data_IF_406781290670
#
_entry.id   IF_406781290670
#
_cell.length_a   1.000
_cell.length_b   1.000
_cell.length_c   1.000
_cell.angle_alpha   90.00
_cell.angle_beta   90.00
_cell.angle_gamma   90.00
#
_symmetry.space_group_name_H-M   'P 1'
#
loop_
_entity.id
_entity.type
_entity.pdbx_description
1 polymer ?
#
# COMPACT_ATOMS: atom_id res chain seq x y z
N UNK A 1 2.26 -9.06 7.93
CA UNK A 1 1.60 -8.28 6.89
C UNK A 1 1.21 -9.85 6.24
N UNK A 2 0.18 -9.48 5.52
CA UNK A 2 -0.68 -10.04 4.41
C UNK A 2 -0.20 -9.94 3.57
N UNK A 3 0.17 -8.56 2.88
CA UNK A 3 0.49 -7.68 1.68
C UNK A 3 1.91 -7.15 2.38
N UNK A 4 2.88 -6.69 0.87
CA UNK A 4 4.02 -6.04 1.51
C UNK A 4 3.29 -4.61 0.55
N UNK A 5 4.37 -3.65 1.68
CA UNK A 5 4.19 -2.42 0.85
C UNK A 5 4.87 -2.26 -0.27
N UNK A 6 3.91 -1.96 -0.99
CA UNK A 6 4.49 -1.73 -2.53
C UNK A 6 4.48 -0.18 -3.45
N UNK A 7 5.51 0.01 -3.68
CA UNK A 7 6.79 1.30 -4.19
C UNK A 7 6.85 1.16 -5.60
N UNK A 8 5.92 1.85 -6.35
CA UNK A 8 6.05 2.25 -8.01
C UNK A 8 7.44 2.76 -7.68
N UNK A 9 7.98 2.50 -8.66
CA UNK A 9 9.38 3.59 -8.71
C UNK A 9 9.35 3.46 -10.58
N UNK A 10 9.68 5.19 -10.94
CA UNK A 10 10.06 5.47 -12.75
C UNK A 10 10.55 6.62 -12.81
N UNK A 11 11.59 6.96 -13.72
CA UNK A 11 11.64 7.95 -14.34
C UNK A 11 10.92 7.89 -15.49
N UNK A 12 10.35 9.36 -16.27
CA UNK A 12 9.66 9.62 -17.06
C UNK A 12 9.36 10.95 -17.73
N UNK A 13 9.45 11.29 -18.99
CA UNK A 13 9.74 12.39 -19.70
C UNK A 13 8.41 13.29 -19.41
N UNK A 14 8.77 14.56 -19.50
CA UNK A 14 7.65 15.35 -19.06
C UNK A 14 6.52 15.02 -19.70
N UNK A 15 6.20 14.76 -21.13
CA UNK A 15 4.92 13.58 -21.48
C UNK A 15 4.46 12.12 -21.07
N UNK A 16 4.99 11.59 -20.13
CA UNK A 16 4.75 10.50 -19.90
C UNK A 16 5.32 9.35 -20.05
N UNK A 17 6.69 9.35 -20.80
CA UNK A 17 7.08 8.13 -21.28
C UNK A 17 8.13 7.64 -20.34
N UNK A 18 8.37 6.47 -20.74
CA UNK A 18 9.31 5.40 -19.69
C UNK A 18 10.31 5.14 -21.05
N UNK A 19 10.05 5.48 -22.57
CA UNK A 19 11.43 5.04 -22.87
C UNK A 19 10.75 5.88 -24.48
N UNK A 20 12.08 5.45 -25.30
CA UNK A 20 11.65 5.50 -27.23
C UNK A 20 11.40 4.85 -27.95
N UNK A 21 11.24 4.74 -28.95
CA UNK A 21 10.59 3.54 -30.00
C UNK A 21 11.98 2.91 -30.46
N UNK A 22 13.08 3.72 -30.08
CA UNK A 22 14.89 3.20 -30.64
C UNK A 22 15.10 1.53 -29.73
N UNK A 23 16.39 0.81 -30.35
CA UNK A 23 16.55 -0.27 -29.57
C UNK A 23 17.59 -0.28 -28.07
N UNK A 24 17.68 0.85 -28.23
CA UNK A 24 18.39 1.35 -27.19
C UNK A 24 18.16 2.32 -25.72
N UNK A 25 18.15 1.49 -24.56
CA UNK A 25 17.10 2.24 -23.52
C UNK A 25 17.80 3.31 -23.49
N UNK A 26 16.86 4.54 -23.55
CA UNK A 26 16.40 5.91 -22.92
C UNK A 26 17.32 6.14 -21.64
N UNK A 27 17.94 7.27 -21.26
CA UNK A 27 18.24 7.48 -19.79
C UNK A 27 17.65 8.81 -19.74
N UNK A 28 16.12 8.36 -18.53
CA UNK A 28 15.72 9.50 -18.37
C UNK A 28 15.84 10.24 -17.28
N UNK A 29 17.58 9.71 -16.69
CA UNK A 29 17.25 10.42 -15.20
C UNK A 29 19.44 10.42 -15.45
N UNK A 30 20.07 11.43 -14.61
CA UNK A 30 20.83 11.54 -14.17
C UNK A 30 21.93 10.51 -13.09
N UNK A 31 22.87 10.85 -12.86
CA UNK A 31 23.65 10.02 -11.68
C UNK A 31 22.86 10.19 -9.94
N UNK A 32 22.44 11.33 -9.98
CA UNK A 32 22.65 11.72 -8.78
C UNK A 32 20.84 10.91 -8.27
N UNK A 33 19.98 10.64 -9.45
CA UNK A 33 18.46 9.87 -9.50
C UNK A 33 18.85 8.39 -9.26
N UNK A 34 20.06 7.80 -10.32
CA UNK A 34 20.36 6.37 -10.57
C UNK A 34 21.09 6.17 -8.72
N UNK A 35 21.65 6.97 -7.99
CA UNK A 35 22.21 6.60 -6.65
C UNK A 35 20.98 6.85 -6.02
N UNK A 36 19.86 7.61 -6.02
CA UNK A 36 18.73 7.70 -4.70
C UNK A 36 18.32 5.87 -5.46
N UNK A 37 17.51 6.27 -6.01
CA UNK A 37 17.66 4.88 -7.14
C UNK A 37 17.91 3.35 -6.20
N UNK A 38 19.27 3.21 -6.61
CA UNK A 38 20.08 2.50 -6.03
C UNK A 38 19.76 2.54 -4.25
N UNK A 39 19.99 3.58 -3.37
CA UNK A 39 19.19 3.53 -2.15
C UNK A 39 18.31 2.89 -1.86
N UNK A 40 17.06 3.20 -2.46
CA UNK A 40 15.55 2.88 -2.69
C UNK A 40 15.75 0.99 -2.94
N UNK A 41 16.08 0.17 -3.70
CA UNK A 41 16.69 -1.03 -3.96
C UNK A 41 17.56 -1.45 -2.87
N UNK A 42 18.22 -0.69 -2.10
CA UNK A 42 18.97 -1.34 -0.35
C UNK A 42 18.14 -1.10 0.47
N UNK A 43 16.92 -0.37 0.36
CA UNK A 43 15.90 -0.17 1.05
C UNK A 43 14.74 -1.38 1.20
N UNK A 44 15.28 -1.88 -0.23
CA UNK A 44 13.71 -2.58 -0.27
C UNK A 44 14.06 -4.19 0.09
N UNK A 45 13.17 -5.44 0.18
CA UNK A 45 12.92 -6.74 0.43
C UNK A 45 13.33 -7.20 -0.87
N UNK A 46 12.23 -6.60 -1.63
CA UNK A 46 12.06 -7.11 -2.96
C UNK A 46 12.29 -6.21 -4.32
N UNK A 47 12.82 -6.85 -5.51
CA UNK A 47 13.00 -5.65 -6.75
C UNK A 47 11.86 -6.60 -7.72
N UNK A 48 10.63 -5.71 -8.11
CA UNK A 48 10.15 -6.51 -9.03
C UNK A 48 10.17 -5.40 -10.67
N UNK A 49 9.64 -6.48 -11.74
CA UNK A 49 9.85 -5.81 -12.99
C UNK A 49 8.98 -6.80 -13.97
N UNK A 50 7.87 -6.27 -14.93
CA UNK A 50 7.25 -7.64 -15.55
C UNK A 50 8.04 -7.94 -16.78
N UNK A 51 7.79 -8.98 -17.12
CA UNK A 51 8.97 -9.52 -18.50
C UNK A 51 8.68 -8.99 -19.86
N UNK A 52 7.63 -8.25 -19.68
CA UNK A 52 7.83 -7.13 -21.23
C UNK A 52 9.27 -6.22 -20.77
N UNK A 53 9.42 -5.94 -19.55
CA UNK A 53 10.64 -5.12 -19.60
C UNK A 53 11.76 -5.70 -19.17
N UNK A 54 11.35 -7.42 -18.87
CA UNK A 54 13.03 -8.07 -19.10
C UNK A 54 13.17 -8.30 -20.49
N UNK A 55 12.09 -8.55 -21.53
CA UNK A 55 12.60 -8.74 -22.92
C UNK A 55 13.40 -7.67 -23.50
N UNK A 56 12.71 -6.62 -23.30
CA UNK A 56 13.19 -4.91 -23.68
C UNK A 56 14.67 -4.51 -23.89
N UNK A 57 14.83 -4.46 -22.05
CA UNK A 57 15.86 -3.77 -21.06
C UNK A 57 17.12 -4.74 -20.77
N UNK A 58 16.44 -6.33 -20.94
CA UNK A 58 17.57 -7.17 -20.22
C UNK A 58 18.55 -6.51 -19.03
N UNK A 59 17.44 -6.02 -17.70
CA UNK A 59 17.97 -5.72 -17.08
C UNK A 59 18.44 -6.81 -15.71
N UNK A 60 19.84 -6.44 -14.80
CA UNK A 60 20.15 -7.26 -14.07
C UNK A 60 19.52 -6.93 -12.96
N UNK A 61 18.65 -5.51 -12.31
CA UNK A 61 18.43 -5.19 -11.05
C UNK A 61 19.37 -5.60 -9.84
N UNK A 62 20.06 -4.73 -9.24
CA UNK A 62 20.72 -4.92 -8.54
C UNK A 62 21.04 -3.88 -7.66
N UNK A 63 21.38 -3.55 -6.64
CA UNK A 63 22.07 -3.16 -5.84
C UNK A 63 23.74 -2.60 -6.05
N UNK A 64 23.78 -1.87 -7.10
CA UNK A 64 25.02 -1.23 -7.66
C UNK A 64 26.02 -0.94 -6.34
N UNK A 65 25.64 -0.25 -5.42
CA UNK A 65 26.72 0.34 -3.98
C UNK A 65 26.92 -1.06 -3.31
N UNK A 66 28.37 -1.03 -3.07
CA UNK A 66 29.42 -1.91 -2.52
C UNK A 66 28.66 -2.07 -0.69
N UNK A 67 28.95 -0.22 -0.73
CA UNK A 67 28.76 0.12 0.67
C UNK A 67 27.07 -0.28 1.30
N UNK A 68 26.20 0.12 0.63
CA UNK A 68 25.01 -0.47 0.58
C UNK A 68 24.79 -2.02 0.84
N UNK A 69 25.36 -2.76 -0.39
CA UNK A 69 25.53 -4.37 -0.09
C UNK A 69 25.95 -4.63 1.46
N UNK A 70 26.87 -4.08 2.01
CA UNK A 70 27.61 -4.34 2.81
C UNK A 70 26.37 -4.15 4.34
N UNK A 71 26.08 -3.08 4.05
CA UNK A 71 25.11 -2.01 4.98
C UNK A 71 24.11 -3.39 5.64
N UNK A 72 22.93 -3.64 4.28
CA UNK A 72 22.24 -4.72 4.29
C UNK A 72 22.85 -6.02 5.03
N UNK A 73 24.02 -6.50 4.85
CA UNK A 73 24.66 -7.99 5.57
C UNK A 73 25.01 -7.90 6.66
N UNK A 74 25.10 -6.46 7.21
CA UNK A 74 25.45 -5.88 8.80
C UNK A 74 23.95 -5.90 9.43
N UNK A 75 22.89 -5.70 8.92
CA UNK A 75 21.72 -5.60 9.11
C UNK A 75 21.17 -7.11 9.23
N UNK A 76 21.93 -8.01 8.89
CA UNK A 76 21.26 -9.57 8.81
C UNK A 76 20.29 -9.94 7.91
N UNK A 77 20.30 -9.09 6.43
CA UNK A 77 19.62 -8.93 5.30
C UNK A 77 20.66 -9.58 4.43
N UNK A 78 19.81 -10.30 3.23
CA UNK A 78 20.83 -11.02 1.92
C UNK A 78 21.30 -9.69 1.23
N UNK A 79 22.77 -9.64 0.77
CA UNK A 79 23.13 -8.85 0.14
C UNK A 79 22.66 -7.80 -1.16
N UNK A 80 21.43 -8.85 -1.47
CA UNK A 80 20.49 -8.66 -2.67
C UNK A 80 19.27 -8.71 -2.29
N UNK A 81 18.57 -7.39 -2.69
CA UNK A 81 16.91 -8.23 -2.66
C UNK A 81 16.46 -9.44 -3.29
N UNK A 82 15.58 -9.93 -2.95
CA UNK A 82 14.88 -10.74 -4.10
C UNK A 82 14.52 -10.02 -5.38
N UNK A 83 15.04 -10.61 -6.26
CA UNK A 83 14.40 -10.55 -7.82
C UNK A 83 13.49 -11.31 -8.04
N UNK A 84 12.09 -9.91 -7.88
CA UNK A 84 11.04 -11.05 -9.10
C UNK A 84 10.63 -10.49 -10.64
N UNK A 85 9.97 -11.28 -11.09
CA UNK A 85 9.08 -11.25 -12.56
C UNK A 85 7.94 -11.82 -12.24
N UNK A 86 6.83 -11.13 -12.89
CA UNK A 86 5.64 -11.65 -13.05
C UNK A 86 5.48 -12.05 -15.01
N UNK A 87 5.11 -13.16 -15.27
CA UNK A 87 4.73 -13.19 -16.83
C UNK A 87 3.13 -14.17 -16.49
N UNK A 88 2.42 -14.33 -17.41
CA UNK A 88 1.66 -14.91 -17.95
C UNK A 88 1.52 -16.19 -18.90
N UNK A 89 2.63 -15.84 -19.63
CA UNK A 89 3.16 -17.07 -20.59
C UNK A 89 4.00 -18.19 -20.00
N UNK A 90 4.97 -17.54 -19.43
CA UNK A 90 6.23 -18.05 -18.90
C UNK A 90 7.57 -17.87 -20.18
N UNK A 91 7.07 -16.86 -21.21
CA UNK A 91 7.83 -16.84 -22.24
C UNK A 91 9.41 -15.81 -21.54
N UNK A 92 10.12 -16.29 -21.32
CA UNK A 92 11.44 -15.86 -20.61
C UNK A 92 12.61 -16.40 -21.54
N UNK A 93 13.77 -15.09 -21.69
CA UNK A 93 14.58 -15.39 -22.12
C UNK A 93 15.93 -16.17 -21.12
N UNK A 94 15.97 -17.58 -21.13
CA UNK A 94 17.31 -18.13 -20.35
C UNK A 94 18.46 -17.42 -20.28
N UNK A 95 19.11 -16.72 -20.99
CA UNK A 95 19.96 -16.15 -21.01
C UNK A 95 20.38 -14.49 -20.62
N UNK A 96 18.88 -14.18 -20.29
CA UNK A 96 18.60 -12.84 -19.65
C UNK A 96 20.10 -12.82 -18.37
N UNK A 97 20.23 -11.47 -18.39
CA UNK A 97 21.12 -11.02 -17.46
C UNK A 97 20.12 -11.22 -16.09
N UNK A 98 19.71 -10.85 -15.84
CA UNK A 98 18.11 -10.90 -14.70
C UNK A 98 18.81 -12.81 -13.99
N UNK A 99 19.13 -13.57 -14.75
CA UNK A 99 19.13 -14.86 -13.99
C UNK A 99 20.54 -15.23 -13.83
N UNK A 100 21.26 -14.20 -14.06
CA UNK A 100 23.09 -14.69 -13.76
C UNK A 100 23.75 -13.51 -13.19
N UNK A 101 23.15 -12.65 -12.21
CA UNK A 101 23.47 -11.52 -11.54
C UNK A 101 22.71 -11.29 -10.15
N UNK A 102 23.42 -10.79 -9.04
CA UNK A 102 22.72 -10.98 -7.72
C UNK A 102 22.25 -12.16 -7.09
N UNK A 103 21.28 -11.78 -5.98
CA UNK A 103 20.76 -12.85 -5.33
C UNK A 103 19.80 -14.18 -5.58
N UNK A 104 18.59 -14.25 -4.64
CA UNK A 104 17.58 -15.10 -5.25
C UNK A 104 16.82 -14.81 -6.41
N UNK A 105 15.98 -15.54 -7.40
CA UNK A 105 14.72 -14.85 -8.18
C UNK A 105 13.34 -15.97 -7.65
N UNK A 106 12.64 -15.39 -7.88
CA UNK A 106 11.07 -15.87 -8.27
C UNK A 106 10.80 -15.13 -9.40
N UNK A 107 9.84 -16.18 -10.13
CA UNK A 107 8.79 -15.64 -11.32
C UNK A 107 7.57 -16.38 -10.76
N UNK A 108 6.39 -15.50 -10.55
CA UNK A 108 4.95 -15.53 -10.53
C UNK A 108 4.43 -15.11 -12.00
N UNK A 109 3.78 -16.63 -11.93
CA UNK A 109 3.21 -17.09 -13.12
C UNK A 109 1.68 -17.73 -13.30
N UNK A 110 0.94 -18.14 -14.25
CA UNK A 110 -0.32 -18.83 -14.36
C UNK A 110 0.56 -20.28 -14.47
N UNK A 111 -0.62 -21.22 -13.61
CA UNK A 111 -0.47 -23.05 -14.17
C UNK A 111 0.02 -22.99 -15.16
N UNK A 112 -0.27 -22.45 -16.47
CA UNK A 112 0.17 -22.88 -17.77
C UNK A 112 1.79 -22.38 -18.04
N UNK A 113 2.29 -21.28 -17.52
CA UNK A 113 3.10 -20.54 -17.51
C UNK A 113 3.96 -21.38 -16.58
N UNK A 114 3.79 -22.13 -15.27
CA UNK A 114 4.98 -22.40 -14.64
C UNK A 114 5.22 -23.76 -15.55
N UNK A 115 4.27 -24.37 -15.87
CA UNK A 115 4.76 -26.11 -17.13
C UNK A 115 5.91 -25.29 -17.84
N UNK A 116 5.93 -24.00 -18.79
CA UNK A 116 6.58 -24.12 -19.53
C UNK A 116 7.76 -23.39 -19.05
N UNK A 117 7.67 -22.75 -17.97
CA UNK A 117 8.98 -22.45 -16.98
C UNK A 117 10.19 -23.53 -16.68
N UNK A 118 9.43 -25.07 -15.98
CA UNK A 118 9.87 -25.81 -15.73
C UNK A 118 10.88 -26.63 -17.03
N UNK A 119 10.20 -26.29 -18.03
CA UNK A 119 10.46 -26.79 -19.25
C UNK A 119 12.00 -26.39 -19.57
N UNK A 120 11.89 -24.71 -19.51
CA UNK A 120 13.22 -23.84 -19.77
C UNK A 120 14.64 -24.21 -18.87
N UNK A 121 14.22 -24.61 -17.64
CA UNK A 121 15.45 -24.80 -16.37
C UNK A 121 16.25 -23.87 -16.42
N UNK A 122 15.53 -22.21 -16.00
CA UNK A 122 15.61 -20.98 -15.43
C UNK A 122 15.77 -21.51 -13.83
N UNK A 123 16.80 -20.99 -13.16
CA UNK A 123 17.50 -20.90 -12.27
C UNK A 123 16.67 -19.70 -11.41
N UNK A 124 15.36 -20.16 -11.01
CA UNK A 124 14.68 -19.32 -10.25
C UNK A 124 13.44 -20.01 -9.43
N UNK A 125 13.13 -19.63 -8.49
CA UNK A 125 11.67 -20.25 -7.63
C UNK A 125 10.09 -19.77 -8.88
N UNK A 126 9.58 -20.64 -9.05
CA UNK A 126 8.70 -20.48 -10.05
C UNK A 126 7.47 -20.61 -9.26
N UNK A 127 6.36 -19.69 -9.15
CA UNK A 127 5.32 -19.85 -8.23
C UNK A 127 4.01 -19.63 -9.31
N UNK A 128 2.94 -20.67 -9.25
CA UNK A 128 2.06 -20.32 -9.99
C UNK A 128 0.89 -19.95 -9.54
N UNK A 129 0.23 -18.83 -9.49
CA UNK A 129 -0.98 -18.35 -8.40
C UNK A 129 -2.07 -18.93 -8.80
N UNK A 130 -2.29 -19.61 -9.70
CA UNK A 130 -3.84 -20.50 -10.52
C UNK A 130 -3.74 -20.09 -11.94
N UNK A 131 -4.31 -20.37 -12.23
CA UNK A 131 -4.96 -20.10 -13.72
C UNK A 131 -5.14 -18.73 -15.06
N UNK A 132 -4.89 -17.80 -13.90
CA UNK A 132 -4.89 -16.33 -13.87
C UNK A 132 -3.99 -15.48 -13.45
N UNK A 133 -3.26 -14.84 -13.97
CA UNK A 133 -2.46 -13.92 -13.21
C UNK A 133 -3.29 -13.29 -11.90
N UNK A 134 -3.37 -13.11 -10.77
CA UNK A 134 -3.96 -12.45 -9.81
C UNK A 134 -3.17 -11.81 -9.13
N UNK A 135 -3.01 -10.38 -9.14
CA UNK A 135 -1.88 -9.78 -8.25
C UNK A 135 -1.94 -9.73 -6.82
N UNK A 136 -3.57 -9.45 -5.76
CA UNK A 136 -3.33 -10.28 -4.71
C UNK A 136 -2.68 -11.57 -4.09
N UNK A 137 -2.76 -12.62 -4.97
CA UNK A 137 -1.87 -13.78 -4.61
C UNK A 137 -0.31 -13.45 -5.04
N UNK A 138 0.09 -12.87 -5.34
CA UNK A 138 1.37 -12.58 -5.62
C UNK A 138 1.79 -12.07 -4.57
N UNK A 139 1.39 -10.91 -4.15
CA UNK A 139 1.34 -9.83 -3.25
C UNK A 139 1.30 -10.66 -1.69
N UNK A 140 0.12 -11.49 -1.30
CA UNK A 140 0.08 -12.08 -0.64
C UNK A 140 1.25 -13.51 -0.38
N UNK A 141 1.90 -13.72 -1.34
CA UNK A 141 2.84 -14.77 -1.34
C UNK A 141 4.18 -14.52 -0.85
N UNK A 142 4.18 -13.00 -1.53
CA UNK A 142 5.37 -12.77 -1.26
C UNK A 142 5.48 -11.91 0.19
N UNK A 143 4.48 -11.61 0.62
CA UNK A 143 4.61 -11.35 2.31
C UNK A 143 4.80 -12.01 3.29
N UNK A 144 3.60 -13.68 2.67
CA UNK A 144 3.35 -14.50 3.94
C UNK A 144 4.66 -15.62 4.36
N UNK A 145 5.02 -15.69 2.27
CA UNK A 145 5.81 -17.02 2.46
C UNK A 145 7.51 -16.74 1.47
N UNK A 146 7.43 -15.65 1.44
CA UNK A 146 8.36 -14.73 0.78
C UNK A 146 9.48 -13.65 2.11
N UNK A 147 8.55 -13.73 3.04
CA UNK A 147 8.70 -12.48 4.16
C UNK A 147 8.76 -11.22 3.58
N UNK A 148 8.94 -10.55 2.67
CA UNK A 148 8.77 -9.63 1.71
C UNK A 148 7.89 -8.68 2.36
N UNK A 149 8.36 -7.05 3.34
CA UNK A 149 8.12 -6.28 3.77
C UNK A 149 7.71 -5.08 2.83
N UNK A 150 8.98 -5.02 2.37
CA UNK A 150 9.13 -3.37 1.65
C UNK A 150 9.68 -4.16 -0.46
N UNK A 151 8.17 -4.40 -0.82
CA UNK A 151 8.37 -4.63 -2.39
C UNK A 151 8.85 -2.99 -3.51
N UNK A 152 9.68 -3.22 -4.06
CA UNK A 152 9.95 -1.93 -5.02
C UNK A 152 9.15 -2.35 -6.39
N UNK A 153 8.57 -2.16 -7.66
CA UNK A 153 8.29 -2.13 -8.89
C UNK A 153 8.65 -1.30 -9.58
N UNK A 154 9.96 -1.19 -10.22
CA UNK A 154 10.72 -0.45 -11.44
C UNK A 154 10.14 -0.49 -12.55
N UNK A 155 9.30 -1.30 -13.40
CA UNK A 155 8.29 -1.32 -14.25
C UNK A 155 7.62 -2.25 -14.69
N UNK A 156 7.24 -2.24 -16.63
CA UNK A 156 6.87 -2.70 -17.02
C UNK A 156 5.37 -1.81 -17.09
N UNK A 157 4.88 -0.86 -17.91
CA UNK A 157 4.32 0.54 -17.41
C UNK A 157 2.75 -0.24 -17.51
N UNK A 158 2.23 -1.58 -17.92
CA UNK A 158 1.41 -2.46 -17.78
C UNK A 158 1.34 -2.87 -16.29
N UNK A 159 2.07 -3.56 -15.78
CA UNK A 159 2.04 -4.26 -14.17
C UNK A 159 1.68 -1.92 -13.17
N UNK A 160 2.62 -1.43 -13.40
CA UNK A 160 2.74 -0.05 -12.84
C UNK A 160 0.30 0.55 -12.86
N UNK A 161 -0.10 0.28 -14.28
CA UNK A 161 -1.03 0.23 -14.12
C UNK A 161 -2.45 -0.43 -13.84
N UNK A 162 -2.09 -1.74 -13.48
CA UNK A 162 -2.62 -3.19 -12.63
C UNK A 162 -2.44 -2.57 -11.44
N UNK A 163 -1.78 -2.40 -11.00
CA UNK A 163 -1.43 -1.89 -9.31
C UNK A 163 -2.32 -0.61 -8.76
N UNK A 164 -1.60 -0.03 -9.67
CA UNK A 164 -2.60 1.12 -9.27
C UNK A 164 -4.58 1.13 -9.43
N UNK A 165 -4.80 0.41 -10.38
CA UNK A 165 -6.07 -0.03 -10.80
C UNK A 165 -6.57 -0.65 -9.71
N UNK A 166 -6.21 -1.82 -9.23
CA UNK A 166 -6.57 -2.61 -8.06
C UNK A 166 -6.07 -2.10 -6.72
N UNK A 167 -5.42 -0.59 -6.44
CA UNK A 167 -5.46 -0.10 -5.31
C UNK A 167 -4.13 -0.36 -4.12
N UNK A 168 -3.80 -1.72 -5.08
CA UNK A 168 -2.50 -2.24 -4.92
C UNK A 168 -1.01 -1.66 -4.14
N UNK A 169 -1.07 -0.15 -4.77
CA UNK A 169 0.19 0.62 -4.44
C UNK A 169 0.18 1.57 -3.22
N UNK A 170 1.23 1.45 -3.00
CA UNK A 170 0.80 2.00 -1.85
C UNK A 170 1.64 3.87 -1.53
N UNK A 171 2.95 3.56 -2.50
CA UNK A 171 3.45 5.11 -2.73
C UNK A 171 4.20 5.03 -4.45
N UNK A 172 3.99 5.91 -4.57
CA UNK A 172 4.91 6.23 -6.10
C UNK A 172 5.51 7.12 -5.83
N UNK A 173 7.09 7.18 -6.14
CA UNK A 173 7.87 7.84 -6.70
C UNK A 173 8.11 8.22 -7.92
N UNK A 174 8.23 9.30 -8.66
CA UNK A 174 8.75 9.60 -9.78
C UNK A 174 9.41 10.61 -10.09
N UNK A 175 10.18 9.99 -10.94
CA UNK A 175 11.50 11.56 -11.31
C UNK A 175 11.10 12.04 -12.88
N UNK A 176 11.11 12.76 -13.36
CA UNK A 176 10.41 14.06 -14.29
C UNK A 176 11.67 14.28 -14.91
N UNK A 177 11.94 13.79 -15.74
CA UNK A 177 13.15 13.98 -16.67
C UNK A 177 12.74 15.76 -17.43
N UNK A 178 14.08 16.67 -17.93
CA UNK A 178 13.36 17.56 -18.39
C UNK A 178 13.59 17.64 -20.00
N UNK A 179 13.08 17.01 -20.04
CA UNK A 179 12.54 16.23 -22.00
C UNK A 179 11.60 15.77 -22.38
N UNK A 180 11.17 16.05 -23.43
CA UNK A 180 9.71 15.59 -24.50
C UNK A 180 10.26 13.89 -25.23
N UNK A 181 9.46 12.82 -24.92
CA UNK A 181 9.59 11.97 -26.34
C UNK A 181 8.76 12.23 -27.40
N UNK A 182 7.81 12.73 -27.17
CA UNK A 182 6.70 12.94 -28.45
C UNK A 182 6.42 11.75 -29.05
N UNK A 183 7.02 10.56 -29.17
CA UNK A 183 6.57 9.37 -30.23
C UNK A 183 5.00 8.37 -29.62
N UNK A 184 3.84 8.80 -30.46
CA UNK A 184 3.17 8.16 -30.04
C UNK A 184 2.95 6.38 -29.92
N UNK A 185 3.85 5.81 -30.01
CA UNK A 185 4.11 4.08 -30.14
C UNK A 185 5.23 4.16 -28.56
N UNK A 186 5.61 5.26 -28.73
CA UNK A 186 6.47 4.79 -27.19
C UNK A 186 6.03 4.20 -26.07
N UNK A 187 6.91 3.33 -24.65
CA UNK A 187 6.64 3.29 -23.81
C UNK A 187 5.97 4.39 -22.83
N UNK A 188 4.41 4.08 -22.37
CA UNK A 188 4.00 5.22 -21.36
C UNK A 188 4.07 4.63 -20.12
N UNK A 189 4.75 5.24 -19.39
CA UNK A 189 4.19 4.89 -17.33
C UNK A 189 2.84 4.05 -17.54
N UNK A 190 1.94 4.85 -18.00
CA UNK A 190 0.77 4.09 -17.47
C UNK A 190 -0.38 3.68 -18.76
N UNK A 191 -0.55 2.68 -18.86
CA UNK A 191 -1.82 2.19 -20.34
C UNK A 191 -3.02 2.39 -20.03
N UNK A 192 -3.46 2.03 -20.87
CA UNK A 192 -5.62 2.20 -20.70
C UNK A 192 -6.18 1.59 -19.67
N UNK A 193 -6.88 2.09 -18.78
CA UNK A 193 -7.91 1.07 -18.32
C UNK A 193 -8.81 2.51 -17.47
N UNK A 194 -9.88 2.13 -16.40
CA UNK A 194 -10.44 3.29 -15.77
C UNK A 194 -9.39 4.43 -15.18
N UNK A 195 -10.87 5.73 -15.00
CA UNK A 195 -10.07 6.58 -14.62
C UNK A 195 -10.15 6.06 -12.83
N UNK A 196 -9.16 5.92 -12.18
CA UNK A 196 -9.33 5.71 -10.72
C UNK A 196 -10.35 6.52 -10.14
N UNK A 197 -10.79 6.15 -8.84
CA UNK A 197 -11.64 7.06 -8.12
C UNK A 197 -10.27 7.72 -7.12
N UNK A 198 -10.91 9.31 -6.95
CA UNK A 198 -9.89 9.68 -6.14
C UNK A 198 -8.58 10.25 -6.17
N UNK A 199 -7.97 11.05 -5.90
CA UNK A 199 -6.87 11.82 -6.05
C UNK A 199 -5.33 10.95 -5.71
N UNK A 200 -4.61 11.15 -6.12
CA UNK A 200 -3.20 11.11 -5.28
C UNK A 200 -2.54 11.97 -4.08
N UNK A 201 -2.34 11.98 -2.96
CA UNK A 201 -1.67 12.86 -2.05
C UNK A 201 -0.05 13.63 -1.99
N UNK A 202 0.55 14.36 -2.83
CA UNK A 202 1.94 14.52 -3.02
C UNK A 202 2.48 15.06 -1.79
N UNK A 203 3.45 13.82 -1.24
CA UNK A 203 3.67 13.93 0.36
C UNK A 203 5.40 14.37 -0.03
N UNK A 204 5.92 14.46 -1.00
CA UNK A 204 7.34 15.11 -1.22
C UNK A 204 7.70 15.27 -2.52
N UNK A 205 8.43 16.86 -2.72
CA UNK A 205 8.84 16.99 -4.14
C UNK A 205 10.27 18.07 -4.18
N UNK A 206 10.91 17.25 -4.99
CA UNK A 206 12.45 17.59 -4.78
C UNK A 206 13.49 17.64 -6.08
N UNK A 207 14.09 18.87 -6.29
CA UNK A 207 14.74 18.58 -7.78
C UNK A 207 16.15 17.03 -7.03
N UNK A 208 16.10 16.69 -8.15
CA UNK A 208 17.56 15.53 -8.16
C UNK A 208 18.57 15.76 -9.00
N UNK A 209 19.82 16.15 -9.10
CA UNK A 209 20.18 16.39 -10.64
C UNK A 209 19.30 17.52 -11.24
N UNK A 210 18.97 16.84 -12.17
CA UNK A 210 18.65 18.05 -13.56
C UNK A 210 16.77 17.53 -13.61
N UNK A 211 16.40 16.47 -12.64
CA UNK A 211 15.08 15.96 -12.67
C UNK A 211 14.14 16.24 -11.39
N UNK A 212 13.39 16.45 -11.38
CA UNK A 212 12.40 16.62 -10.24
C UNK A 212 11.73 15.29 -10.05
N UNK A 213 11.93 15.42 -8.65
CA UNK A 213 11.20 13.39 -7.92
C UNK A 213 10.07 14.11 -7.65
N UNK A 214 9.10 13.48 -7.53
CA UNK A 214 7.18 13.80 -6.80
C UNK A 214 7.38 12.43 -6.04
N UNK A 215 7.04 12.49 -4.98
CA UNK A 215 6.34 11.03 -4.02
C UNK A 215 4.62 10.89 -3.80
N UNK A 216 4.01 10.20 -4.13
CA UNK A 216 2.64 10.66 -3.82
C UNK A 216 2.27 8.94 -2.97
N UNK A 217 1.01 9.21 -2.15
CA UNK A 217 0.63 7.91 -1.92
C UNK A 217 -0.85 7.77 -2.66
N UNK A 218 -1.71 6.85 -2.63
CA UNK A 218 -3.15 7.16 -2.89
C UNK A 218 -3.94 7.52 -1.38
N UNK A 219 -4.81 8.05 -1.88
CA UNK A 219 -5.83 8.69 -0.89
C UNK A 219 -7.33 8.02 -0.68
N UNK A 220 -7.90 7.83 -1.85
CA UNK A 220 -9.21 7.11 -2.38
C UNK A 220 -9.13 5.46 -1.16
N UNK A 221 -10.48 5.80 -0.17
CA UNK A 221 -10.78 4.34 0.35
C UNK A 221 -11.31 3.38 -1.24
N UNK A 222 -10.48 1.66 -0.29
CA UNK A 222 -11.13 0.79 -1.08
C UNK A 222 -12.87 1.12 -1.26
N UNK A 223 -13.43 -0.28 -1.78
CA UNK A 223 -14.53 -1.24 -1.65
C UNK A 223 -14.54 -2.18 -1.15
N UNK A 224 -15.66 -2.57 -0.51
CA UNK A 224 -16.17 -3.94 -0.15
C UNK A 224 -14.92 -4.06 1.02
N UNK A 225 -14.68 -5.37 1.47
CA UNK A 225 -13.58 -5.96 2.98
C UNK A 225 -12.66 -5.70 1.96
N UNK A 226 -12.01 -5.56 0.86
CA UNK A 226 -10.77 -6.00 0.52
C UNK A 226 -10.05 -4.65 1.15
N UNK A 227 -8.83 -4.82 1.93
CA UNK A 227 -7.63 -3.40 2.22
C UNK A 227 -7.51 -3.54 0.67
N UNK A 228 -7.12 -1.29 0.54
CA UNK A 228 -6.15 -1.37 -0.16
C UNK A 228 -4.85 -0.49 0.60
N UNK A 229 -4.27 -0.06 -0.74
CA UNK A 229 -2.97 0.95 0.22
C UNK A 229 -3.54 2.08 0.91
N UNK A 230 -4.61 2.96 0.60
CA UNK A 230 -5.52 4.22 0.86
C UNK A 230 -5.68 3.61 2.54
N UNK A 231 -6.19 2.30 2.80
CA UNK A 231 -6.79 1.97 4.08
C UNK A 231 -5.52 2.18 5.18
N UNK A 232 -4.18 1.64 4.42
CA UNK A 232 -2.99 1.44 5.66
C UNK A 232 -2.73 3.07 5.81
N UNK A 233 -2.95 4.12 4.62
CA UNK A 233 -2.28 5.50 5.38
C UNK A 233 -3.83 6.44 6.09
N UNK A 234 -5.05 5.67 5.93
CA UNK A 234 -5.80 6.36 6.95
C UNK A 234 -5.47 5.36 8.38
N UNK A 235 -5.60 4.28 8.41
CA UNK A 235 -5.74 3.57 9.86
C UNK A 235 -4.38 3.70 10.71
N UNK A 236 -3.19 4.25 9.79
CA UNK A 236 -1.91 4.89 10.42
C UNK A 236 -1.97 6.28 11.02
N UNK A 237 -3.07 7.18 10.56
CA UNK A 237 -2.93 8.68 11.36
C UNK A 237 -4.24 8.45 11.84
N UNK A 238 -4.98 7.31 11.99
CA UNK A 238 -6.12 7.22 13.20
C UNK A 238 -5.18 6.47 14.70
N UNK A 239 -4.59 5.75 13.79
CA UNK A 239 -3.70 5.44 15.50
C UNK A 239 -2.57 7.11 15.99
N UNK A 240 -2.18 7.71 15.28
CA UNK A 240 -1.12 8.77 15.89
C UNK A 240 -2.51 9.59 16.47
N UNK A 241 -4.10 10.07 16.22
CA UNK A 241 -4.63 10.90 16.73
C UNK A 241 -4.74 9.58 18.14
N UNK A 242 -5.09 8.43 18.26
CA UNK A 242 -5.07 7.96 19.48
C UNK A 242 -4.03 8.42 20.49
N UNK A 243 -2.29 8.89 19.62
CA UNK A 243 -1.65 9.04 20.60
C UNK A 243 -1.79 10.22 21.59
N UNK A 244 -2.73 10.90 20.64
CA UNK A 244 -2.92 12.81 21.49
C UNK A 244 -4.02 12.63 22.66
N UNK A 245 -4.55 11.33 22.71
CA UNK A 245 -5.42 11.65 24.03
C UNK A 245 -5.50 11.88 25.33
N UNK A 246 -6.09 12.31 25.90
CA UNK A 246 -5.60 12.82 27.68
C UNK A 246 -5.49 11.52 28.29
N UNK A 247 -4.80 10.99 28.90
CA UNK A 247 -4.84 9.93 29.68
C UNK A 247 -5.87 9.68 30.42
N UNK A 248 -6.40 7.92 30.77
CA UNK A 248 -7.32 7.72 31.08
C UNK A 248 -6.84 6.20 31.91
N UNK A 249 -7.54 6.06 33.13
CA UNK A 249 -7.46 4.62 33.63
C UNK A 249 -8.75 3.75 33.35
N UNK A 250 -10.00 4.68 32.39
CA UNK A 250 -11.36 3.64 32.61
C UNK A 250 -11.73 3.85 31.26
N UNK A 251 -11.09 4.13 30.00
CA UNK A 251 -11.62 4.35 28.88
C UNK A 251 -9.78 4.23 28.06
N UNK A 252 -10.26 3.54 26.82
CA UNK A 252 -9.49 3.68 25.77
C UNK A 252 -8.79 4.42 24.79
N UNK A 253 -7.68 4.95 24.39
CA UNK A 253 -7.38 6.38 23.47
C UNK A 253 -7.60 5.60 22.38
N UNK A 254 -8.40 6.23 21.77
CA UNK A 254 -8.96 5.81 20.29
C UNK A 254 -8.77 7.07 19.33
N UNK A 255 -8.37 6.80 18.11
CA UNK A 255 -8.51 7.92 17.16
C UNK A 255 -9.22 7.35 15.98
N UNK A 256 -9.74 8.16 14.77
CA UNK A 256 -10.61 7.89 14.11
C UNK A 256 -11.12 8.65 12.86
N UNK A 257 -10.99 8.44 11.85
CA UNK A 257 -10.70 9.41 10.87
C UNK A 257 -11.92 8.80 9.75
N UNK A 258 -12.59 10.21 9.09
CA UNK A 258 -14.21 9.79 8.43
C UNK A 258 -13.60 10.29 6.44
N UNK A 259 -13.25 9.57 5.33
CA UNK A 259 -12.68 9.61 4.49
C UNK A 259 -13.81 9.64 3.32
N UNK A 260 -13.86 10.78 2.50
CA UNK A 260 -14.93 10.27 1.63
C UNK A 260 -14.21 9.48 0.13
N UNK A 261 -15.31 8.94 -0.68
CA UNK A 261 -14.92 8.03 -1.38
C UNK A 261 -13.74 8.46 -2.41
N UNK A 262 -13.89 9.87 -2.83
CA UNK A 262 -12.82 10.36 -3.69
C UNK A 262 -11.42 10.25 -2.84
N UNK A 263 -11.63 10.11 -1.27
CA UNK A 263 -9.66 10.47 -0.55
C UNK A 263 -10.19 11.80 -0.17
N UNK A 264 -10.90 12.66 0.07
CA UNK A 264 -10.73 13.63 0.79
C UNK A 264 -11.43 13.26 2.29
N UNK A 265 -10.58 13.69 3.66
CA UNK A 265 -10.77 13.71 4.81
C UNK A 265 -12.04 14.70 4.98
N UNK A 266 -12.84 14.12 5.31
CA UNK A 266 -14.09 15.25 6.06
C UNK A 266 -13.87 15.43 7.22
N UNK A 267 -13.82 14.41 8.40
CA UNK A 267 -13.23 14.86 10.08
C UNK A 267 -12.50 14.00 10.52
N UNK A 268 -12.23 13.78 11.29
CA UNK A 268 -10.98 13.45 12.61
C UNK A 268 -11.19 13.69 13.72
N UNK A 269 -11.12 12.57 14.74
CA UNK A 269 -11.63 12.62 15.85
C UNK A 269 -10.24 11.82 16.69
N UNK A 270 -10.39 12.09 18.04
CA UNK A 270 -9.80 11.16 19.13
C UNK A 270 -10.90 11.41 20.42
N UNK A 271 -10.53 10.38 20.88
CA UNK A 271 -11.16 10.02 22.58
C UNK A 271 -10.99 11.53 23.56
N UNK A 272 -11.90 12.14 24.05
CA UNK A 272 -11.46 12.82 25.18
C UNK A 272 -11.50 14.00 24.43
N UNK A 273 -11.60 14.37 22.88
CA UNK A 273 -11.60 15.73 22.33
C UNK A 273 -11.87 16.72 23.03
N UNK A 274 -12.02 18.01 23.13
CA UNK A 274 -12.36 19.18 23.16
C UNK A 274 -12.68 19.34 25.10
N UNK A 275 -12.44 18.05 25.87
CA UNK A 275 -12.42 17.99 27.40
C UNK A 275 -13.63 17.15 27.52
N UNK A 276 -14.51 16.87 26.95
CA UNK A 276 -15.27 15.53 27.26
C UNK A 276 -14.73 14.54 27.42
N UNK A 277 -15.04 14.45 28.69
CA UNK A 277 -14.10 12.96 29.42
C UNK A 277 -14.38 11.74 28.75
N UNK A 278 -15.76 11.54 28.37
CA UNK A 278 -16.42 10.27 27.98
C UNK A 278 -16.73 10.53 26.23
N UNK A 279 -16.52 11.18 25.29
CA UNK A 279 -16.49 11.44 24.21
C UNK A 279 -15.32 9.77 23.49
N UNK A 280 -16.53 9.30 22.87
CA UNK A 280 -15.32 8.39 21.82
C UNK A 280 -14.71 9.51 20.38
N UNK A 281 -13.78 8.61 20.24
CA UNK A 281 -13.06 9.20 18.99
C UNK A 281 -14.06 9.68 17.42
N UNK A 282 -15.31 7.94 16.92
CA UNK A 282 -15.63 7.90 16.07
C UNK A 282 -16.59 9.39 16.31
N UNK A 283 -17.43 8.97 17.92
CA UNK A 283 -18.73 10.14 18.13
C UNK A 283 -17.79 11.75 17.45
N UNK A 284 -16.65 11.98 18.55
CA UNK A 284 -15.81 13.13 18.29
C UNK A 284 -16.00 13.77 16.87
N UNK A 285 -15.55 12.63 15.54
CA UNK A 285 -15.28 13.29 14.12
C UNK A 285 -16.83 12.68 13.57
N UNK A 286 -17.69 12.27 13.80
CA UNK A 286 -19.00 12.81 13.06
C UNK A 286 -19.73 13.59 13.93
N UNK A 287 -19.56 14.38 15.04
CA UNK A 287 -20.11 15.62 15.74
C UNK A 287 -19.83 16.98 14.99
N UNK A 288 -18.57 16.67 13.96
CA UNK A 288 -17.93 17.84 13.16
C UNK A 288 -18.78 17.86 11.62
N UNK A 289 -19.70 16.80 11.39
CA UNK A 289 -19.90 16.47 10.10
C UNK A 289 -21.83 16.90 10.58
N UNK A 290 -22.31 17.52 9.01
CA UNK A 290 -23.29 18.11 8.75
C UNK A 290 -24.13 16.19 8.65
N UNK A 291 -24.93 15.85 9.49
CA UNK A 291 -25.83 14.22 9.27
C UNK A 291 -26.10 14.80 7.85
N UNK A 292 -26.69 15.42 7.24
CA UNK A 292 -27.28 15.36 5.93
C UNK A 292 -25.87 15.71 5.02
N UNK A 293 -24.55 15.69 5.28
CA UNK A 293 -23.65 15.30 4.05
C UNK A 293 -23.91 14.02 3.34
N UNK A 294 -23.84 14.52 1.70
CA UNK A 294 -24.07 13.36 0.81
C UNK A 294 -23.02 12.73 0.63
N UNK A 295 -21.63 12.74 1.46
CA UNK A 295 -20.70 12.19 1.00
C UNK A 295 -20.98 11.01 2.23
N UNK A 296 -21.00 10.86 3.32
CA UNK A 296 -21.55 10.05 4.11
C UNK A 296 -21.56 8.82 3.43
N UNK A 297 -22.98 8.57 2.79
CA UNK A 297 -22.88 7.42 2.24
C UNK A 297 -21.81 6.19 1.58
N UNK A 298 -21.20 7.12 1.01
CA UNK A 298 -19.70 6.55 0.10
C UNK A 298 -18.54 6.61 1.08
N UNK A 299 -18.28 7.02 2.13
CA UNK A 299 -17.27 7.06 3.52
C UNK A 299 -17.31 6.20 3.76
N UNK A 300 -15.69 6.04 4.16
CA UNK A 300 -15.33 5.21 5.20
C UNK A 300 -14.69 5.44 6.40
N UNK A 301 -15.47 4.73 7.70
CA UNK A 301 -14.58 5.58 9.05
C UNK A 301 -13.38 4.31 9.10
N UNK A 302 -12.42 4.94 9.81
CA UNK A 302 -11.06 4.24 10.17
C UNK A 302 -11.20 4.61 11.40
N UNK A 303 -10.68 3.50 12.57
CA UNK A 303 -10.61 3.74 13.47
C UNK A 303 -9.62 2.69 14.48
N UNK A 304 -9.09 3.10 15.02
CA UNK A 304 -7.82 2.53 15.83
C UNK A 304 -8.07 1.40 16.69
N UNK A 305 -9.43 1.78 17.40
CA UNK A 305 -9.48 0.38 17.97
C UNK A 305 -11.10 -0.09 17.42
N UNK A 306 -12.15 -1.33 17.53
CA UNK A 306 -13.45 -1.76 17.22
C UNK A 306 -14.33 -0.64 17.56
N UNK A 307 -14.99 -0.02 16.91
CA UNK A 307 -16.35 0.85 17.32
C UNK A 307 -17.05 0.13 18.21
N UNK A 308 -17.61 0.41 19.45
CA UNK A 308 -18.15 0.00 20.55
C UNK A 308 -19.56 -0.48 20.13
N UNK A 309 -19.74 -1.78 20.41
CA UNK A 309 -21.56 -2.43 20.30
C UNK A 309 -22.29 -1.26 21.07
N UNK A 310 -21.49 -1.88 22.78
CA UNK A 310 -22.39 -0.90 23.79
C UNK A 310 -21.33 -0.01 24.42
N UNK A 311 -22.32 1.04 25.01
CA UNK A 311 -21.51 1.88 26.50
C UNK A 311 -22.63 2.27 27.43
N UNK A 312 -21.85 2.32 28.42
CA UNK A 312 -22.27 3.30 30.03
C UNK A 312 -22.57 4.39 29.65
N UNK A 313 -21.50 5.52 28.84
CA UNK A 313 -21.53 6.37 28.98
C UNK A 313 -22.72 7.30 28.41
N UNK A 314 -22.98 6.66 27.22
CA UNK A 314 -23.85 7.54 26.34
C UNK A 314 -24.68 6.52 25.78
N UNK A 315 -26.63 7.14 25.74
CA UNK A 315 -27.39 6.25 24.98
C UNK A 315 -27.32 5.01 23.72
N UNK A 316 -26.42 5.84 22.89
CA UNK A 316 -26.02 5.33 21.18
C UNK A 316 -24.29 4.59 20.87
N UNK A 317 -24.27 3.79 21.28
CA UNK A 317 -22.83 3.16 21.23
C UNK A 317 -22.01 3.75 19.61
N UNK A 318 -20.74 3.99 19.45
CA UNK A 318 -20.40 4.41 18.37
C UNK A 318 -20.84 3.48 16.76
N UNK A 319 -20.90 2.36 16.81
CA UNK A 319 -21.01 1.28 15.58
C UNK A 319 -22.77 1.78 15.10
N UNK A 320 -23.31 2.00 16.33
CA UNK A 320 -24.98 2.79 15.67
C UNK A 320 -24.83 4.02 15.48
N UNK A 321 -23.67 4.80 16.09
CA UNK A 321 -23.69 6.12 14.93
C UNK A 321 -23.42 6.00 14.21
N UNK A 322 -22.52 5.49 13.50
CA UNK A 322 -21.73 5.11 11.86
C UNK A 322 -22.31 4.73 10.81
N UNK A 323 -23.42 3.82 11.77
CA UNK A 323 -24.42 3.25 10.46
C UNK A 323 -25.91 4.15 10.81
N UNK A 324 -26.13 4.82 11.25
CA UNK A 324 -27.02 6.44 11.80
C UNK A 324 -26.45 7.35 10.39
N UNK A 325 -25.52 7.63 10.49
CA UNK A 325 -24.93 8.18 10.11
C UNK A 325 -24.80 8.15 8.17
N UNK A 326 -25.44 6.90 7.98
CA UNK A 326 -25.36 6.28 6.25
C UNK A 326 -23.84 5.55 6.14
N UNK A 327 -23.29 5.72 7.16
CA UNK A 327 -21.84 4.84 6.50
C UNK A 327 -21.50 3.51 6.61
N UNK A 328 -20.97 2.99 5.27
CA UNK A 328 -21.20 1.17 5.09
C UNK A 328 -19.99 1.07 5.07
N UNK A 329 -18.63 1.33 5.52
CA UNK A 329 -17.40 0.71 5.24
C UNK A 329 -16.83 1.29 6.76
N UNK A 330 -16.33 0.01 7.39
CA UNK A 330 -15.30 0.75 8.69
C UNK A 330 -14.02 -0.40 8.31
N UNK A 331 -13.01 0.39 8.81
CA UNK A 331 -11.58 -0.24 8.84
C UNK A 331 -10.50 0.04 10.03
N UNK A 332 -10.58 -1.01 10.66
CA UNK A 332 -10.32 -0.90 12.10
C UNK A 332 -9.05 -1.87 12.15
N UNK A 333 -8.24 -1.20 13.34
CA UNK A 333 -6.74 -2.03 13.80
C UNK A 333 -6.59 -3.14 14.83
N UNK A 334 -7.41 -2.92 15.68
CA UNK A 334 -7.63 -3.96 17.03
C UNK A 334 -8.84 -3.99 17.11
N UNK A 335 -9.27 -5.41 17.58
CA UNK A 335 -10.78 -5.63 18.45
C UNK A 335 -10.78 -5.09 19.85
N UNK A 336 -11.43 -4.76 20.26
CA UNK A 336 -11.93 -4.85 21.85
C UNK A 336 -11.69 -5.87 22.77
N UNK A 337 -10.58 -5.24 23.62
CA UNK A 337 -10.53 -6.83 24.46
C UNK A 337 -11.26 -6.41 25.79
N UNK A 338 -11.79 -7.61 26.59
CA UNK A 338 -12.26 -7.95 27.81
C UNK A 338 -12.18 -7.26 28.56
N UNK A 339 -11.40 -5.92 28.65
CA UNK A 339 -10.84 -5.04 29.69
C UNK A 339 -12.26 -4.55 30.09
N UNK A 340 -12.90 -3.77 29.36
CA UNK A 340 -14.27 -2.81 29.95
C UNK A 340 -15.44 -3.74 29.99
N UNK A 341 -15.50 -3.84 28.52
CA UNK A 341 -17.10 -4.37 28.33
C UNK A 341 -16.69 -5.78 27.92
N UNK A 342 -17.30 -7.32 27.96
CA UNK A 342 -17.14 -8.60 28.30
C UNK A 342 -17.89 -8.97 26.57
N UNK A 343 -17.07 -9.41 25.68
CA UNK A 343 -17.52 -9.78 24.46
C UNK A 343 -18.13 -8.83 24.01
N UNK A 344 -17.77 -7.93 23.74
CA UNK A 344 -17.66 -6.31 22.80
C UNK A 344 -17.60 -7.30 21.38
N UNK A 345 -18.56 -6.39 20.55
CA UNK A 345 -18.81 -7.50 19.21
C UNK A 345 -19.55 -6.08 18.64
N UNK A 346 -18.75 -4.74 18.60
CA UNK A 346 -18.85 -3.46 17.45
C UNK A 346 -18.85 -4.14 15.83
N UNK A 347 -18.04 -4.77 15.23
CA UNK A 347 -18.02 -5.36 14.00
C UNK A 347 -18.90 -6.58 14.09
N UNK A 348 -19.64 -7.22 14.54
CA UNK A 348 -20.50 -7.78 14.57
C UNK A 348 -22.35 -6.72 13.92
N UNK A 349 -22.21 -5.87 15.31
CA UNK A 349 -23.61 -5.14 14.88
C UNK A 349 -23.11 -4.30 13.54
N UNK A 350 -21.83 -3.80 13.13
CA UNK A 350 -22.03 -2.87 11.71
C UNK A 350 -21.91 -4.47 10.78
N UNK A 351 -21.67 -5.37 10.82
CA UNK A 351 -21.94 -6.39 9.73
C UNK A 351 -23.27 -7.00 8.94
N UNK A 352 -24.25 -6.89 10.77
CA UNK A 352 -25.64 -7.50 10.40
C UNK A 352 -26.26 -6.08 9.83
N UNK A 353 -25.93 -5.38 9.84
CA UNK A 353 -26.57 -3.99 9.27
C UNK A 353 -25.77 -3.52 7.89
N UNK A 354 -25.29 -4.42 7.14
CA UNK A 354 -24.81 -4.44 5.90
C UNK A 354 -23.53 -3.15 5.79
N UNK A 355 -22.62 -3.32 6.98
CA UNK A 355 -21.82 -2.58 6.58
C UNK A 355 -20.22 -3.46 6.64
N UNK A 356 -19.46 -3.20 5.56
CA UNK A 356 -18.26 -4.02 5.73
C UNK A 356 -17.18 -3.65 6.16
N UNK A 357 -16.48 -4.56 7.27
CA UNK A 357 -15.69 -4.29 8.11
C UNK A 357 -14.39 -4.82 7.36
N UNK A 358 -13.67 -3.84 7.82
CA UNK A 358 -12.36 -4.60 7.64
C UNK A 358 -10.91 -4.31 8.57
N UNK A 359 -10.60 -5.71 8.78
CA UNK A 359 -9.11 -5.42 10.12
C UNK A 359 -7.90 -5.59 9.39
N UNK A 360 -7.09 -4.54 9.71
CA UNK A 360 -5.53 -4.48 9.40
C UNK A 360 -4.86 -4.73 11.13
N UNK A 361 -4.48 -6.18 11.26
CA UNK A 361 -3.79 -6.55 12.53
C UNK A 361 -2.61 -6.06 12.53
N UNK A 362 -1.86 -5.83 11.55
CA UNK A 362 -0.52 -4.92 11.09
C UNK A 362 -0.14 -4.05 11.96
N UNK A 363 -1.34 -3.00 12.07
CA UNK A 363 -1.57 -1.70 12.89
C UNK A 363 -1.91 -2.16 14.66
N UNK A 364 -2.21 -3.29 14.97
CA UNK A 364 -2.54 -3.41 16.16
C UNK A 364 -1.72 -3.34 17.62
N UNK A 365 -0.17 -2.97 16.71
CA UNK A 365 1.08 -2.98 17.96
C UNK A 365 0.70 -1.18 17.89
N UNK A 366 0.88 -0.67 17.15
CA UNK A 366 0.70 0.82 16.77
C UNK A 366 -0.50 1.61 17.78
N UNK A 367 -1.89 0.68 17.36
CA UNK A 367 -3.53 0.84 18.35
C UNK A 367 -3.13 0.78 19.75
N UNK A 368 -2.76 -0.46 19.98
CA UNK A 368 -2.38 -0.72 21.69
C UNK A 368 -1.66 0.09 22.40
N UNK A 369 -0.52 0.57 21.36
CA UNK A 369 0.72 1.36 22.70
C UNK A 369 0.10 2.17 22.82
N UNK A 370 -0.44 3.06 23.08
CA UNK A 370 -1.10 4.60 23.92
C UNK A 370 -2.12 3.84 25.30
N UNK A 371 -2.32 2.24 24.89
CA UNK A 371 -3.38 2.14 25.72
C UNK A 371 -2.50 0.37 26.84
N UNK A 372 -1.34 0.27 26.55
CA UNK A 372 -0.59 -0.65 27.36
C UNK A 372 -0.70 -0.19 28.71
N UNK A 373 -0.85 0.91 29.33
CA UNK A 373 -0.95 0.75 30.65
C UNK A 373 -2.77 0.42 31.52
N UNK A 374 -3.19 -0.06 30.13
CA UNK A 374 -4.64 -0.76 31.21
C UNK A 374 -4.84 -2.44 30.64
N UNK A 375 -3.97 -2.74 30.09
CA UNK A 375 -3.95 -4.23 29.47
C UNK A 375 -3.53 -5.23 30.87
N UNK A 376 -2.50 -4.68 31.70
CA UNK A 376 -1.66 -5.04 32.44
C UNK A 376 -3.10 -5.60 33.82
#
# INVERSE_FOLDING_TARGET
MPHPYVLLSAAVSLDGFLDDTGPDRLLLSGPADFDRVDEVRAASDAILVGAGTLRTDNPRLLVNSAERRAARVAEGLPEYPLKVTVTASGDLDPDAQFWHTGGEKAVYTTDKGAERLRELGIAADVVAVGAELEWRAVLDHLGRVKGVRRLMVEGGGRVHTQLLQQGLADELQLAVAPLFVGQAQAPRMFGSGGYPPGRMRLVETRPVGDVVLMRYVPTAPGTGRLATAADRHWLALACELADRCPPSRTAFSVGAVIVAADGTELARGHSREGGDPVVHAEEAALAKLDAEDPRLAGATVYSSLEPCARRTSRPRPCARLILDAGVRRVVTAWREPDTFVAAADGSGVLVAEGADVVVLPEYEARATAPNRHLLG
#
